data_IF_491609629861
#
_entry.id   IF_491609629861
#
_cell.length_a   1.000
_cell.length_b   1.000
_cell.length_c   1.000
_cell.angle_alpha   90.00
_cell.angle_beta   90.00
_cell.angle_gamma   90.00
#
_symmetry.space_group_name_H-M   'P 1'
#
loop_
_entity.id
_entity.type
_entity.pdbx_description
1 polymer ?
#
# COMPACT_ATOMS: atom_id res chain seq x y z
N UNK A 1 -4.91 5.53 18.24
CA UNK A 1 -5.58 6.52 17.55
C UNK A 1 -6.39 6.05 16.71
N UNK A 2 -7.54 6.05 16.70
CA UNK A 2 -8.08 6.16 15.17
C UNK A 2 -7.96 6.71 14.18
N UNK A 3 -7.74 6.58 12.70
CA UNK A 3 -7.81 7.18 11.57
C UNK A 3 -8.70 8.05 11.13
N UNK A 4 -8.28 9.37 11.51
CA UNK A 4 -9.49 10.60 11.55
C UNK A 4 -10.11 10.50 10.15
N UNK A 5 -11.31 10.36 10.05
CA UNK A 5 -12.25 10.45 8.53
C UNK A 5 -11.33 11.18 7.63
N UNK A 6 -11.66 12.34 8.01
CA UNK A 6 -11.08 13.26 7.22
C UNK A 6 -9.16 13.14 5.96
N UNK A 7 -8.62 12.28 7.20
CA UNK A 7 -7.23 11.82 6.96
C UNK A 7 -7.23 10.65 5.95
N UNK A 8 -8.53 9.88 6.23
CA UNK A 8 -8.64 8.78 4.96
C UNK A 8 -8.99 9.27 3.58
N UNK A 9 -9.89 10.52 3.75
CA UNK A 9 -10.20 11.56 2.60
C UNK A 9 -9.06 11.90 2.00
N UNK A 10 -8.31 12.80 2.94
CA UNK A 10 -7.26 13.12 2.03
C UNK A 10 -6.20 12.38 1.38
N UNK A 11 -6.26 11.07 1.87
CA UNK A 11 -5.49 9.76 1.17
C UNK A 11 -5.61 9.28 0.22
N UNK A 12 -7.02 9.27 0.05
CA UNK A 12 -7.66 8.89 -1.02
C UNK A 12 -8.22 9.73 -2.37
N UNK A 13 -8.23 10.94 -2.24
CA UNK A 13 -8.28 12.31 -2.96
C UNK A 13 -6.32 12.13 -3.63
N UNK A 14 -5.64 12.31 -3.13
CA UNK A 14 -4.23 11.84 -3.82
C UNK A 14 -4.01 10.50 -4.42
N UNK A 15 -4.28 9.28 -3.56
CA UNK A 15 -4.31 8.07 -4.35
C UNK A 15 -5.05 8.18 -5.99
N UNK A 16 -6.16 8.81 -5.61
CA UNK A 16 -7.10 9.16 -7.01
C UNK A 16 -6.18 9.71 -7.82
N UNK A 17 -5.57 11.12 -7.39
CA UNK A 17 -4.99 11.88 -8.43
C UNK A 17 -3.58 11.29 -8.80
N UNK A 18 -2.74 10.19 -7.93
CA UNK A 18 -1.74 10.04 -8.72
C UNK A 18 -1.86 8.51 -9.56
N UNK A 19 -2.66 7.91 -9.42
CA UNK A 19 -3.39 6.68 -10.47
C UNK A 19 -3.97 7.46 -11.59
N UNK A 20 -4.67 8.43 -11.37
CA UNK A 20 -4.79 9.50 -12.70
C UNK A 20 -3.26 9.73 -13.39
N UNK A 21 -2.28 9.91 -13.00
CA UNK A 21 -0.99 10.37 -13.49
C UNK A 21 -0.30 9.35 -14.22
N UNK A 22 -0.07 7.95 -13.46
CA UNK A 22 0.38 6.87 -13.69
C UNK A 22 -0.20 5.79 -14.92
N UNK A 23 -1.46 6.41 -14.61
CA UNK A 23 -2.42 5.38 -16.10
C UNK A 23 -1.68 5.83 -17.18
N UNK A 24 -0.86 6.57 -17.48
CA UNK A 24 0.07 7.09 -18.55
C UNK A 24 1.30 6.11 -18.21
N UNK A 25 1.46 6.22 -17.78
CA UNK A 25 3.04 5.25 -17.65
C UNK A 25 3.10 3.57 -17.60
N UNK A 26 1.63 2.58 -18.01
CA UNK A 26 1.77 1.55 -18.49
C UNK A 26 0.92 1.59 -19.49
N UNK A 27 1.48 0.49 -20.44
CA UNK A 27 0.56 -0.05 -21.70
C UNK A 27 -1.13 -0.35 -21.37
N UNK A 28 -0.99 -1.19 -20.55
CA UNK A 28 -2.08 -1.61 -19.82
C UNK A 28 -2.96 -0.93 -19.11
N UNK A 29 -4.21 -0.71 -19.04
CA UNK A 29 -4.94 -0.33 -17.98
C UNK A 29 -4.91 -0.84 -16.36
N UNK A 30 -4.82 -0.18 -15.76
CA UNK A 30 -4.93 -1.08 -14.33
C UNK A 30 -6.71 -1.25 -13.87
N UNK A 31 -6.34 -2.10 -13.07
CA UNK A 31 -7.39 -2.44 -12.47
C UNK A 31 -7.36 -3.14 -11.03
N UNK A 32 -8.39 -2.96 -9.89
CA UNK A 32 -7.99 -3.64 -8.46
C UNK A 32 -7.21 -4.72 -8.16
N UNK A 33 -7.20 -5.86 -9.52
CA UNK A 33 -6.60 -6.97 -9.11
C UNK A 33 -5.11 -6.55 -9.67
N UNK A 34 -4.66 -5.89 -10.12
CA UNK A 34 -3.21 -5.40 -10.75
C UNK A 34 -2.60 -4.42 -9.48
N UNK A 35 -3.55 -3.66 -8.96
CA UNK A 35 -3.13 -3.24 -7.74
C UNK A 35 -3.04 -4.14 -6.25
N UNK A 36 -3.71 -5.01 -5.96
CA UNK A 36 -3.07 -5.95 -5.28
C UNK A 36 -1.62 -6.90 -5.44
N UNK A 37 -1.29 -6.97 -7.00
CA UNK A 37 -0.25 -7.47 -7.09
C UNK A 37 1.05 -6.13 -7.19
N UNK A 38 1.25 -4.99 -7.74
CA UNK A 38 1.93 -3.77 -7.43
C UNK A 38 1.89 -4.11 -5.17
N UNK A 39 0.79 -4.01 -4.69
CA UNK A 39 0.99 -4.55 -3.34
C UNK A 39 1.59 -5.14 -3.17
N UNK A 40 1.84 -6.48 -3.76
CA UNK A 40 2.61 -7.91 -3.29
C UNK A 40 3.79 -6.95 -3.78
N UNK A 41 4.43 -6.87 -4.74
CA UNK A 41 6.14 -5.73 -5.08
C UNK A 41 6.50 -5.22 -3.64
N UNK A 42 5.39 -3.78 -3.23
CA UNK A 42 5.71 -3.21 -2.43
C UNK A 42 5.84 -3.77 -1.11
N UNK A 43 5.21 -4.44 -0.61
CA UNK A 43 5.69 -5.23 0.44
C UNK A 43 7.12 -6.44 0.82
N UNK A 44 7.56 -6.47 -0.92
CA UNK A 44 8.28 -7.19 -1.03
C UNK A 44 9.92 -5.99 -0.85
N UNK A 45 9.49 -4.57 -1.33
CA UNK A 45 10.70 -3.78 -0.90
C UNK A 45 10.74 -3.53 0.27
N UNK A 46 9.43 -3.21 1.01
CA UNK A 46 9.17 -3.19 2.30
C UNK A 46 9.98 -3.81 3.57
N UNK A 47 10.10 -5.41 2.96
CA UNK A 47 10.76 -6.41 3.07
C UNK A 47 12.23 -6.22 3.46
N UNK A 48 12.72 -5.79 2.23
CA UNK A 48 14.17 -5.54 1.90
C UNK A 48 14.57 -4.73 2.98
N UNK A 49 14.06 -3.47 2.94
CA UNK A 49 14.18 -2.20 3.98
C UNK A 49 14.61 -3.07 5.23
N UNK A 50 13.54 -3.73 5.46
CA UNK A 50 13.64 -4.05 6.76
C UNK A 50 14.80 -5.70 7.23
N UNK A 51 15.21 -6.17 6.43
CA UNK A 51 15.84 -7.28 6.46
C UNK A 51 17.28 -5.95 6.54
N UNK A 52 18.03 -5.44 5.66
CA UNK A 52 18.91 -4.52 5.73
C UNK A 52 19.13 -3.79 7.01
N UNK A 53 17.82 -3.34 7.72
CA UNK A 53 17.82 -2.57 8.85
C UNK A 53 18.50 -3.59 9.93
N UNK A 54 18.11 -5.10 9.94
CA UNK A 54 18.59 -6.08 10.88
C UNK A 54 20.17 -6.54 10.50
N UNK A 55 20.01 -6.08 9.66
CA UNK A 55 21.54 -6.32 8.94
C UNK A 55 22.56 -7.43 8.19
N UNK A 56 21.29 -7.61 7.21
CA UNK A 56 21.17 -8.88 6.63
C UNK A 56 21.42 -7.96 5.17
N UNK A 57 22.76 -8.72 4.64
CA UNK A 57 23.11 -8.52 2.90
C UNK A 57 21.70 -8.49 2.43
N UNK A 58 21.44 -8.10 1.24
CA UNK A 58 20.26 -7.95 0.70
C UNK A 58 20.64 -8.03 -0.79
N UNK A 59 22.26 -7.52 -0.86
CA UNK A 59 22.37 -7.39 -2.33
C UNK A 59 22.38 -8.16 -3.70
N UNK A 60 21.78 -9.32 -3.13
CA UNK A 60 21.47 -10.48 -4.13
C UNK A 60 20.32 -10.67 -4.79
N UNK A 61 18.74 -10.02 -3.89
CA UNK A 61 17.64 -9.74 -3.92
C UNK A 61 17.21 -8.24 -4.46
N UNK A 62 18.07 -7.26 -4.75
CA UNK A 62 17.93 -6.04 -5.10
C UNK A 62 18.19 -5.66 -6.83
N UNK A 63 17.48 -4.51 -7.33
CA UNK A 63 17.30 -4.35 -8.52
C UNK A 63 18.56 -3.15 -8.72
N UNK A 64 20.10 -3.18 -8.90
CA UNK A 64 21.38 -1.91 -8.72
C UNK A 64 20.77 -0.63 -9.37
N UNK A 65 19.80 -0.66 -10.03
CA UNK A 65 19.15 0.49 -11.05
C UNK A 65 17.83 1.01 -10.17
N UNK A 66 17.77 0.76 -9.36
CA UNK A 66 16.46 1.11 -8.24
C UNK A 66 16.87 0.61 -7.08
N UNK A 67 17.31 0.96 -6.29
CA UNK A 67 18.30 1.05 -4.86
C UNK A 67 16.54 1.77 -3.70
N UNK A 68 16.63 0.45 -2.88
CA UNK A 68 15.01 0.45 -2.40
C UNK A 68 16.04 0.45 -0.82
N UNK A 69 15.77 1.97 -0.42
CA UNK A 69 16.36 2.05 1.37
C UNK A 69 15.51 2.56 2.16
N UNK A 70 14.66 3.23 2.11
CA UNK A 70 14.05 3.96 2.75
C UNK A 70 12.55 3.54 3.61
N UNK A 71 12.22 2.93 4.73
CA UNK A 71 11.61 2.21 5.38
C UNK A 71 10.28 3.08 5.24
N UNK A 72 10.11 4.23 5.26
CA UNK A 72 8.70 5.61 5.52
C UNK A 72 8.28 5.28 3.80
N UNK A 73 9.32 5.49 2.59
CA UNK A 73 9.01 5.73 1.51
C UNK A 73 8.04 4.24 1.23
N UNK A 74 8.77 3.41 1.53
CA UNK A 74 8.32 1.92 1.09
C UNK A 74 7.01 1.49 1.78
N UNK A 75 6.65 2.13 3.07
CA UNK A 75 5.77 2.05 3.69
C UNK A 75 4.37 2.97 3.42
N UNK A 76 4.88 4.13 2.58
CA UNK A 76 3.84 5.29 1.92
C UNK A 76 3.40 4.46 0.29
N UNK A 77 4.61 3.58 -0.29
CA UNK A 77 4.42 2.71 -1.44
C UNK A 77 3.43 1.35 -1.19
N UNK A 78 3.54 1.21 0.21
CA UNK A 78 2.28 0.22 0.45
C UNK A 78 1.21 0.63 0.70
N UNK A 79 0.82 1.61 1.61
CA UNK A 79 -0.78 2.96 1.51
C UNK A 79 -1.12 2.98 0.04
N UNK A 80 -0.21 3.30 -0.94
CA UNK A 80 -0.62 4.20 -2.63
C UNK A 80 -1.21 2.67 -3.05
N UNK A 81 -0.43 1.69 -2.79
CA UNK A 81 -0.83 0.27 -3.85
C UNK A 81 -2.29 -0.09 -2.93
N UNK A 82 -2.28 -0.43 -2.23
CA UNK A 82 -3.58 -0.53 -1.49
C UNK A 82 -4.93 0.23 -1.42
N UNK A 83 -4.69 1.05 -1.14
CA UNK A 83 -5.65 2.15 -1.23
C UNK A 83 -6.14 2.21 -2.95
N UNK A 84 -5.06 2.45 -4.14
CA UNK A 84 -5.37 1.77 -5.28
C UNK A 84 -6.04 0.64 -5.76
N UNK A 85 -6.22 -0.26 -4.81
CA UNK A 85 -7.67 -1.20 -5.55
C UNK A 85 -8.45 -0.63 -4.57
N UNK A 86 -9.07 -0.24 -3.64
CA UNK A 86 -10.30 0.95 -3.58
C UNK A 86 -10.69 1.92 -4.69
N UNK A 87 -9.70 2.59 -4.77
CA UNK A 87 -10.24 3.72 -5.85
C UNK A 87 -10.72 3.24 -7.52
N UNK A 88 -9.75 1.60 -7.81
CA UNK A 88 -10.04 1.26 -9.36
C UNK A 88 -11.04 0.42 -9.06
N UNK A 89 -11.36 0.20 -7.47
CA UNK A 89 -12.79 -0.89 -7.62
C UNK A 89 -14.26 0.13 -7.64
N UNK A 90 -13.98 1.56 -7.50
CA UNK A 90 -15.04 2.96 -6.90
C UNK A 90 -15.80 2.18 -5.93
N UNK A 91 -14.60 1.66 -4.64
CA UNK A 91 -14.68 1.93 -3.43
C UNK A 91 -14.32 2.56 -2.45
N UNK A 92 -14.46 2.89 -1.25
CA UNK A 92 -14.10 3.55 -0.07
C UNK A 92 -13.55 2.62 0.77
N UNK A 93 -12.67 2.73 1.68
CA UNK A 93 -12.13 1.72 2.87
C UNK A 93 -13.61 1.92 3.74
N UNK A 94 -14.17 0.87 4.24
CA UNK A 94 -14.96 1.04 5.26
C UNK A 94 -14.89 1.90 6.31
N UNK A 95 -15.46 2.43 6.84
CA UNK A 95 -15.30 3.29 8.54
C UNK A 95 -15.11 1.78 9.64
N UNK A 96 -13.95 2.58 10.06
CA UNK A 96 -13.06 1.46 10.83
C UNK A 96 -14.26 1.00 12.46
N UNK A 97 -14.16 -0.01 11.93
CA UNK A 97 -14.57 -0.89 13.26
C UNK A 97 -13.38 -1.47 14.34
N UNK A 98 -13.31 -0.54 15.48
CA UNK A 98 -11.71 -0.36 16.34
C UNK A 98 -11.71 -2.11 16.93
N UNK A 99 -10.82 -2.29 16.73
CA UNK A 99 -10.12 -3.51 16.95
C UNK A 99 -8.53 -2.61 17.57
N UNK A 100 -8.58 -2.41 19.10
CA UNK A 100 -7.60 -2.03 19.59
C UNK A 100 -6.44 -3.74 19.35
N UNK A 101 -5.50 -3.11 18.29
CA UNK A 101 -4.18 -4.53 18.28
C UNK A 101 -3.30 -3.83 19.62
N UNK A 102 -3.51 -4.66 21.01
CA UNK A 102 -2.00 -5.14 21.00
C UNK A 102 -0.80 -4.75 21.33
N UNK A 103 -0.19 -4.44 22.31
CA UNK A 103 1.53 -4.12 22.95
C UNK A 103 2.08 -5.27 21.82
N UNK A 104 1.86 -5.38 20.37
CA UNK A 104 2.53 -6.42 19.61
C UNK A 104 4.34 -5.84 19.24
N UNK A 105 5.32 -6.83 19.14
CA UNK A 105 6.46 -6.30 18.43
C UNK A 105 6.47 -5.43 17.29
N UNK A 106 7.30 -4.90 16.34
CA UNK A 106 7.62 -4.78 15.14
C UNK A 106 6.94 -5.86 13.85
N UNK A 107 7.79 -7.01 14.38
CA UNK A 107 6.99 -8.10 13.87
C UNK A 107 5.80 -8.79 13.66
N UNK A 108 5.12 -8.82 14.97
CA UNK A 108 3.82 -8.96 14.74
C UNK A 108 2.94 -7.81 13.96
N UNK A 109 3.63 -6.55 13.75
CA UNK A 109 2.79 -5.67 13.23
C UNK A 109 2.98 -5.32 11.73
N UNK A 110 4.28 -6.35 11.14
CA UNK A 110 4.28 -6.24 9.82
C UNK A 110 3.67 -7.55 9.25
N UNK A 111 3.64 -8.97 10.09
CA UNK A 111 2.92 -10.04 9.85
C UNK A 111 1.15 -9.60 9.43
N UNK A 112 0.34 -8.64 10.59
CA UNK A 112 -0.79 -8.11 10.21
C UNK A 112 -0.88 -7.23 8.95
N UNK A 113 0.03 -6.15 8.64
CA UNK A 113 0.20 -5.83 7.31
C UNK A 113 0.15 -6.82 5.93
N UNK A 114 1.22 -7.54 6.01
CA UNK A 114 0.77 -8.60 5.26
C UNK A 114 -0.47 -9.36 4.86
N UNK A 115 -0.80 -9.92 6.33
CA UNK A 115 -2.42 -10.76 5.99
C UNK A 115 -3.31 -9.65 5.35
N UNK A 116 -3.26 -8.47 6.35
CA UNK A 116 -4.29 -7.57 5.67
C UNK A 116 -4.01 -7.02 3.52
N UNK A 117 -2.57 -6.67 3.27
CA UNK A 117 -2.36 -6.53 2.51
C UNK A 117 -3.19 -7.77 1.13
N UNK A 118 -2.77 -9.40 1.76
CA UNK A 118 -3.25 -10.45 1.09
C UNK A 118 -4.72 -10.45 1.33
N UNK A 119 -5.78 -9.95 1.81
CA UNK A 119 -7.24 -9.48 2.27
C UNK A 119 -7.55 -8.25 0.68
N UNK A 120 -6.44 -7.73 0.63
CA UNK A 120 -6.41 -6.40 -0.41
C UNK A 120 -6.50 -7.39 -1.42
N UNK A 121 -5.72 -8.01 -1.97
CA UNK A 121 -5.26 -8.76 -2.64
C UNK A 121 -6.60 -10.05 -3.44
N UNK A 122 -6.95 -10.73 -2.35
CA UNK A 122 -8.21 -11.07 -2.69
C UNK A 122 -8.90 -10.37 -2.96
N UNK A 123 -9.01 -9.85 -2.08
CA UNK A 123 -10.43 -9.02 -3.15
C UNK A 123 -10.68 -7.82 -3.94
N UNK A 124 -9.61 -7.89 -4.58
CA UNK A 124 -9.03 -6.88 -6.05
C UNK A 124 -9.55 -8.12 -6.67
N UNK A 125 -8.85 -9.59 -6.73
CA UNK A 125 -9.29 -10.50 -7.88
C UNK A 125 -11.01 -10.83 -7.56
N UNK A 126 -11.15 -11.12 -6.86
CA UNK A 126 -12.73 -11.13 -6.72
C UNK A 126 -13.63 -10.48 -7.07
N UNK A 127 -12.97 -8.91 -6.97
CA UNK A 127 -14.03 -7.74 -7.58
C UNK A 127 -13.94 -7.94 -9.39
N UNK A 128 -12.65 -8.25 -9.43
CA UNK A 128 -12.49 -9.15 -11.17
C UNK A 128 -12.98 -10.08 -11.85
N UNK A 129 -13.69 -11.02 -10.98
CA UNK A 129 -14.06 -12.43 -11.28
C UNK A 129 -12.83 -13.35 -11.54
N UNK A 130 -11.57 -13.19 -11.11
CA UNK A 130 -10.41 -14.24 -11.11
C UNK A 130 -10.49 -14.93 -10.18
N UNK A 131 -11.14 -15.01 -8.99
CA UNK A 131 -11.13 -16.11 -7.74
C UNK A 131 -12.09 -17.13 -8.22
N UNK A 132 -11.93 -18.09 -8.04
CA UNK A 132 -12.56 -19.37 -8.08
C UNK A 132 -13.54 -19.33 -6.85
N UNK A 133 -15.16 -19.34 -6.81
CA UNK A 133 -16.03 -19.17 -5.91
C UNK A 133 -15.29 -19.65 -4.84
N UNK A 134 -14.66 -18.62 -3.70
CA UNK A 134 -14.39 -18.85 -2.55
C UNK A 134 -14.71 -19.42 -1.29
N UNK A 135 -14.58 -20.60 -0.56
CA UNK A 135 -15.25 -21.07 0.60
C UNK A 135 -15.70 -20.05 1.35
N UNK A 136 -16.15 -19.84 2.09
CA UNK A 136 -16.75 -18.31 2.77
C UNK A 136 -16.73 -17.06 2.92
N UNK A 137 -16.99 -16.26 3.35
CA UNK A 137 -16.83 -14.53 2.80
C UNK A 137 -15.75 -14.12 2.73
N UNK A 138 -15.24 -13.86 1.63
CA UNK A 138 -13.54 -12.97 1.87
C UNK A 138 -14.18 -11.15 2.33
N UNK A 139 -13.33 -10.56 2.68
CA UNK A 139 -13.72 -9.42 2.99
C UNK A 139 -13.79 -8.18 1.72
N UNK A 140 -14.55 -7.71 1.52
CA UNK A 140 -14.99 -6.58 0.70
C UNK A 140 -13.99 -5.69 0.44
N UNK A 141 -13.73 -4.94 -0.59
CA UNK A 141 -12.90 -4.36 -1.42
C UNK A 141 -12.43 -2.93 -0.19
N UNK A 142 -13.40 -2.39 0.32
CA UNK A 142 -13.72 -1.82 1.58
C UNK A 142 -12.93 -2.31 2.83
N UNK A 143 -13.61 -2.88 3.22
CA UNK A 143 -13.13 -3.68 4.65
C UNK A 143 -11.74 -4.29 4.32
N UNK A 144 -10.84 -4.55 3.44
CA UNK A 144 -9.59 -5.06 3.06
C UNK A 144 -9.06 -3.32 3.30
N UNK A 145 -9.39 -2.60 1.84
CA UNK A 145 -8.82 -1.43 2.25
C UNK A 145 -9.03 -0.68 3.74
N UNK A 146 -9.48 -0.68 4.51
CA UNK A 146 -9.80 -0.27 5.68
C UNK A 146 -8.33 -0.62 6.98
N UNK A 147 -8.77 -2.03 6.70
CA UNK A 147 -7.84 -3.04 7.87
C UNK A 147 -6.61 -2.76 7.08
N UNK A 148 -6.43 -2.69 5.99
CA UNK A 148 -4.85 -2.65 5.36
C UNK A 148 -4.52 -1.28 6.13
N UNK A 149 -4.97 -0.14 5.39
CA UNK A 149 -4.67 1.16 6.04
C UNK A 149 -4.24 0.89 7.82
N UNK A 150 -5.15 0.64 8.38
CA UNK A 150 -5.34 0.32 10.10
C UNK A 150 -3.53 -0.43 10.42
N UNK A 151 -3.63 -1.47 9.56
CA UNK A 151 -2.68 -1.82 9.65
C UNK A 151 -1.13 -1.61 9.50
N UNK A 152 -1.21 -0.70 8.09
CA UNK A 152 0.48 0.62 8.02
C UNK A 152 0.61 1.57 9.12
N UNK A 153 -0.85 1.79 9.93
CA UNK A 153 -0.70 3.40 11.13
C UNK A 153 0.07 2.49 12.41
N UNK A 154 -0.30 1.09 12.26
CA UNK A 154 -0.06 -0.07 13.49
C UNK A 154 1.32 -0.18 13.23
N UNK A 155 1.77 -0.11 11.94
CA UNK A 155 3.22 -0.26 11.90
C UNK A 155 4.29 0.64 11.73
N UNK A 156 4.13 1.52 11.23
CA UNK A 156 4.39 3.35 11.23
C UNK A 156 4.38 3.57 12.65
N UNK A 157 3.53 3.53 13.68
CA UNK A 157 3.65 3.56 14.76
C UNK A 157 4.85 2.96 15.69
N UNK A 158 5.31 1.64 15.09
CA UNK A 158 6.18 0.62 16.29
C UNK A 158 7.96 1.08 15.35
N UNK A 159 7.68 1.71 14.35
CA UNK A 159 8.55 2.35 13.55
C UNK A 159 8.75 3.58 13.95
N UNK A 160 7.96 4.36 14.63
CA UNK A 160 8.43 5.63 15.04
C UNK A 160 8.31 6.58 13.95
N UNK A 161 7.69 6.38 12.91
CA UNK A 161 7.37 7.49 11.52
C UNK A 161 6.10 7.45 11.36
N UNK A 162 6.02 9.01 11.45
CA UNK A 162 4.73 9.26 11.13
C UNK A 162 3.97 9.41 9.20
N UNK A 163 3.04 8.31 9.52
CA UNK A 163 2.98 7.31 7.96
C UNK A 163 2.25 8.90 6.82
N UNK A 164 1.86 9.48 7.40
CA UNK A 164 1.08 10.76 6.58
C UNK A 164 2.32 11.75 5.93
N UNK A 165 3.23 12.01 7.06
CA UNK A 165 4.41 12.99 6.46
C UNK A 165 5.08 11.91 5.80
N UNK A 166 5.12 10.63 5.50
CA UNK A 166 5.90 9.88 4.41
C UNK A 166 5.30 9.64 3.90
N UNK A 167 4.14 9.70 3.10
CA UNK A 167 2.88 9.64 2.20
C UNK A 167 2.99 10.87 1.34
N UNK A 168 3.47 11.98 1.81
CA UNK A 168 3.23 13.40 0.79
C UNK A 168 4.09 13.50 0.49
N UNK A 169 5.94 12.71 1.39
CA UNK A 169 7.34 13.17 0.63
C UNK A 169 6.86 12.13 -0.40
N UNK A 170 6.47 10.91 -0.76
CA UNK A 170 6.55 10.09 -1.76
C UNK A 170 5.27 10.71 -2.19
N UNK A 171 4.51 11.06 -2.38
CA UNK A 171 3.68 12.33 -3.13
C UNK A 171 4.24 13.07 -4.30
N UNK A 172 5.16 13.82 -3.50
CA UNK A 172 6.00 14.93 -4.14
C UNK A 172 7.12 14.13 -4.86
N UNK A 173 7.77 12.99 -4.39
CA UNK A 173 8.89 12.43 -5.55
C UNK A 173 8.31 11.88 -6.22
N UNK A 174 7.21 11.31 -6.60
CA UNK A 174 6.37 10.66 -7.60
C UNK A 174 5.82 11.29 -8.39
N UNK A 175 5.42 13.43 -8.14
CA UNK A 175 4.99 14.34 -8.93
C UNK A 175 6.39 14.63 -9.41
N UNK A 176 7.44 14.71 -9.20
CA UNK A 176 9.05 15.20 -9.74
C UNK A 176 9.39 14.07 -10.47
N UNK A 177 9.30 12.75 -10.52
CA UNK A 177 9.10 11.79 -11.45
C UNK A 177 8.32 11.91 -12.33
N UNK A 178 6.87 12.15 -12.56
CA UNK A 178 6.24 12.24 -13.51
C UNK A 178 6.60 13.25 -14.74
N UNK A 179 6.46 14.12 -13.60
CA UNK A 179 6.82 15.82 -14.48
C UNK A 179 8.14 15.55 -15.42
N UNK A 180 9.39 15.00 -14.80
CA UNK A 180 10.68 14.61 -15.43
C UNK A 180 10.22 13.59 -16.87
N UNK A 181 9.27 13.10 -16.90
CA UNK A 181 9.25 12.36 -18.06
C UNK A 181 7.98 13.03 -18.72
N UNK A 182 7.29 13.98 -18.50
CA UNK A 182 6.72 14.66 -19.56
C UNK A 182 6.98 15.67 -20.42
N UNK A 183 8.33 15.37 -20.30
CA UNK A 183 9.51 16.40 -20.86
C UNK A 183 10.61 15.84 -21.66
N UNK A 184 9.86 13.94 -21.94
CA UNK A 184 11.15 13.42 -22.87
C UNK A 184 10.34 13.56 -24.12
N UNK A 185 10.90 13.72 -25.54
CA UNK A 185 10.20 13.62 -26.45
C UNK A 185 9.48 12.27 -27.39
#
# INVERSE_FOLDING_TARGET
MAVQPEAVQELLSEVRRLRGRFATTAPRAWDAATAGAELAVQLGHLALCLLRQRGTDVSDLEDPDRPISDIGDELADVVLAGLSASVLAGSEPAPEQRAETSQGDQIEAFLRLLVTAGWVAEAGLVSQGYRHRPTGSPPSVAEAGSAMLTACEAFARRLGLDLRAEFRAMAADADEFLDSRSDAP
#
